data_IF_700398742766
#
_entry.id   IF_700398742766
#
_cell.length_a   1.000
_cell.length_b   1.000
_cell.length_c   1.000
_cell.angle_alpha   90.00
_cell.angle_beta   90.00
_cell.angle_gamma   90.00
#
_symmetry.space_group_name_H-M   'P 1'
#
loop_
_entity.id
_entity.type
_entity.pdbx_description
1 polymer ?
#
# COMPACT_ATOMS: atom_id res chain seq x y z
N UNK A 1 14.95 0.77 -10.22
CA UNK A 1 15.10 -0.42 -9.17
C UNK A 1 15.17 0.05 -7.27
N UNK A 2 14.69 -0.94 -6.85
CA UNK A 2 14.34 -1.73 -5.42
C UNK A 2 15.38 -2.33 -4.72
N UNK A 3 16.23 -1.56 -4.28
CA UNK A 3 17.29 -2.40 -3.23
C UNK A 3 16.45 -3.47 -2.06
N UNK A 4 16.93 -4.72 -1.92
CA UNK A 4 16.44 -5.52 -0.34
C UNK A 4 17.79 -5.85 0.75
N UNK A 5 17.94 -4.98 1.12
CA UNK A 5 19.34 -4.97 2.39
C UNK A 5 19.01 -6.15 3.13
N UNK A 6 19.40 -7.18 2.68
CA UNK A 6 19.33 -8.75 3.99
C UNK A 6 20.05 -8.50 5.08
N UNK A 7 19.05 -7.88 6.12
CA UNK A 7 19.96 -8.21 7.52
C UNK A 7 19.60 -8.68 9.00
N UNK A 8 20.32 -9.03 9.52
CA UNK A 8 20.06 -10.23 11.12
C UNK A 8 18.69 -9.73 11.66
N UNK A 9 18.56 -10.79 12.28
CA UNK A 9 16.91 -10.72 12.82
C UNK A 9 17.16 -9.47 14.74
N UNK A 10 18.27 -9.12 15.06
CA UNK A 10 18.84 -7.82 15.51
C UNK A 10 18.49 -6.93 14.92
N UNK A 11 19.14 -6.42 13.98
CA UNK A 11 19.27 -5.26 13.02
C UNK A 11 17.73 -5.04 12.86
N UNK A 12 17.07 -5.88 12.39
CA UNK A 12 16.08 -5.55 11.47
C UNK A 12 14.94 -3.81 12.02
N UNK A 13 14.89 -4.07 13.37
CA UNK A 13 14.07 -2.86 13.91
C UNK A 13 15.26 -1.95 14.10
N UNK A 14 16.26 -1.52 14.11
CA UNK A 14 16.85 -0.79 14.34
C UNK A 14 18.04 -0.49 13.03
N UNK A 15 17.93 -1.01 11.92
CA UNK A 15 18.42 -1.46 10.41
C UNK A 15 18.77 0.40 9.77
N UNK A 16 18.86 1.24 10.57
CA UNK A 16 19.19 2.66 9.97
C UNK A 16 20.96 2.31 10.94
N UNK A 17 21.03 2.04 12.08
CA UNK A 17 22.66 1.98 12.50
C UNK A 17 22.85 0.94 11.84
N UNK A 18 22.88 0.35 11.05
CA UNK A 18 23.47 -0.83 10.43
C UNK A 18 24.40 -0.25 9.13
N UNK A 19 25.86 -0.22 9.31
CA UNK A 19 27.00 0.75 8.31
C UNK A 19 26.98 -0.11 7.22
N UNK A 20 26.65 -1.58 6.78
CA UNK A 20 26.31 -1.75 5.45
C UNK A 20 24.83 -1.66 5.20
N UNK A 21 23.61 -1.43 5.46
CA UNK A 21 22.42 -0.72 5.07
C UNK A 21 22.60 1.12 4.44
N UNK A 22 23.40 1.17 5.61
CA UNK A 22 24.11 2.69 5.00
C UNK A 22 24.79 2.71 3.53
N UNK A 23 26.05 1.70 3.43
CA UNK A 23 26.30 1.98 2.62
C UNK A 23 25.56 1.56 1.02
N UNK A 24 24.78 0.88 1.22
CA UNK A 24 23.72 0.51 0.18
C UNK A 24 22.91 1.50 -0.08
N UNK A 25 22.41 1.95 0.96
CA UNK A 25 21.47 3.63 0.84
C UNK A 25 22.18 4.34 -0.17
N UNK A 26 23.21 4.94 -0.02
CA UNK A 26 24.59 5.79 -0.51
C UNK A 26 24.54 5.15 -1.91
N UNK A 27 24.93 3.98 -1.89
CA UNK A 27 24.83 3.38 -3.26
C UNK A 27 23.37 3.34 -4.58
N UNK A 28 22.01 3.28 -3.57
CA UNK A 28 20.98 3.85 -4.23
C UNK A 28 20.58 4.96 -4.50
N UNK A 29 20.97 5.73 -3.90
CA UNK A 29 20.78 7.33 -3.92
C UNK A 29 21.61 7.91 -5.16
N UNK A 30 22.29 7.34 -5.85
CA UNK A 30 22.94 7.59 -6.79
C UNK A 30 22.32 7.08 -8.11
N UNK A 31 21.22 6.36 -8.08
CA UNK A 31 20.29 5.98 -8.80
C UNK A 31 19.16 6.01 -8.59
N UNK A 32 19.11 7.23 -7.32
CA UNK A 32 17.46 7.33 -7.46
C UNK A 32 16.73 6.30 -6.76
N UNK A 33 17.02 4.77 -6.50
CA UNK A 33 16.27 3.73 -6.01
C UNK A 33 15.89 3.76 -4.71
N UNK A 34 15.01 3.09 -4.19
CA UNK A 34 14.77 3.00 -2.77
C UNK A 34 14.93 1.59 -2.08
N UNK A 35 15.46 1.65 -1.06
CA UNK A 35 16.03 0.34 -0.12
C UNK A 35 15.05 -0.09 0.94
N UNK A 36 15.32 -1.26 1.03
CA UNK A 36 14.06 -1.73 2.02
C UNK A 36 14.89 -2.76 2.78
N UNK A 37 15.40 -2.24 4.09
CA UNK A 37 15.96 -3.16 5.01
C UNK A 37 14.98 -4.41 5.22
N UNK A 38 15.33 -5.89 5.31
CA UNK A 38 15.03 -6.89 5.40
C UNK A 38 15.22 -8.27 6.33
N UNK A 39 14.98 -8.55 6.98
CA UNK A 39 15.55 -9.91 7.58
C UNK A 39 14.90 -10.90 7.16
N UNK A 40 15.95 -11.88 5.80
CA UNK A 40 14.99 -13.36 5.14
C UNK A 40 14.80 -13.92 6.24
N UNK A 41 15.25 -14.11 7.34
CA UNK A 41 14.80 -15.04 8.11
C UNK A 41 13.81 -14.98 9.50
N UNK A 42 13.93 -13.67 9.97
CA UNK A 42 12.45 -13.19 10.33
C UNK A 42 11.14 -13.18 9.52
N UNK A 43 11.05 -12.57 7.99
CA UNK A 43 10.25 -13.48 7.52
C UNK A 43 9.66 -14.47 6.89
N UNK A 44 10.58 -15.64 7.02
CA UNK A 44 10.51 -17.18 7.08
C UNK A 44 9.97 -17.37 8.21
N UNK A 45 10.04 -17.06 9.24
CA UNK A 45 9.30 -17.30 10.57
C UNK A 45 8.51 -16.59 10.29
N UNK A 46 7.57 -15.69 9.96
CA UNK A 46 6.70 -14.90 10.23
C UNK A 46 5.54 -16.09 9.26
N UNK A 47 6.12 -15.99 8.16
CA UNK A 47 5.54 -17.03 6.88
C UNK A 47 4.73 -18.03 7.67
N UNK A 48 5.37 -18.73 8.46
CA UNK A 48 4.66 -19.74 9.04
C UNK A 48 3.58 -19.73 10.40
N UNK A 49 3.47 -18.17 10.76
CA UNK A 49 2.29 -17.96 11.98
C UNK A 49 1.14 -17.47 11.30
N UNK A 50 0.32 -17.19 11.65
CA UNK A 50 -1.26 -16.88 11.18
C UNK A 50 -1.49 -16.03 12.51
N UNK A 51 -2.80 -14.91 12.25
CA UNK A 51 -3.72 -14.45 13.13
C UNK A 51 -2.78 -13.32 14.07
N UNK A 52 -3.17 -13.87 15.33
CA UNK A 52 -2.72 -13.26 16.76
C UNK A 52 -1.15 -13.50 17.15
N UNK A 53 -0.70 -14.84 16.70
CA UNK A 53 0.75 -15.43 16.97
C UNK A 53 1.51 -14.33 16.16
N UNK A 54 1.47 -14.08 14.71
CA UNK A 54 1.76 -13.16 14.06
C UNK A 54 1.82 -11.78 14.03
N UNK A 55 0.80 -11.30 14.78
CA UNK A 55 0.70 -9.97 15.67
C UNK A 55 1.60 -9.59 17.02
N UNK A 56 1.52 -10.70 17.72
CA UNK A 56 2.93 -10.20 18.97
C UNK A 56 4.14 -10.83 18.06
N UNK A 57 4.27 -11.84 17.25
CA UNK A 57 5.74 -12.07 17.11
C UNK A 57 5.94 -10.30 16.79
N UNK A 58 5.52 -9.72 15.48
CA UNK A 58 5.89 -8.47 14.72
C UNK A 58 5.81 -7.33 16.51
N UNK A 59 5.53 -7.83 16.75
CA UNK A 59 5.02 -6.53 18.66
C UNK A 59 6.12 -6.98 19.01
N UNK A 60 6.80 -8.03 19.67
CA UNK A 60 8.51 -8.37 20.43
C UNK A 60 9.46 -7.85 19.49
N UNK A 61 9.64 -8.09 18.37
CA UNK A 61 10.56 -7.13 17.40
C UNK A 61 10.44 -6.13 17.35
N UNK A 62 9.22 -5.21 18.18
CA UNK A 62 9.10 -4.05 17.51
C UNK A 62 8.86 -3.39 16.43
N UNK A 63 8.00 -4.23 14.99
CA UNK A 63 7.66 -4.20 13.93
C UNK A 63 6.01 -3.81 13.66
N UNK A 64 5.44 -3.22 13.19
CA UNK A 64 4.47 -2.64 13.01
C UNK A 64 3.95 -3.55 11.92
N UNK A 65 5.11 -3.47 10.92
CA UNK A 65 4.60 -4.54 9.83
C UNK A 65 5.83 -5.22 9.34
N UNK A 66 5.25 -6.27 8.32
CA UNK A 66 7.08 -6.95 8.14
C UNK A 66 7.66 -6.53 7.04
N UNK A 67 8.79 -6.83 7.14
CA UNK A 67 9.70 -6.71 5.95
C UNK A 67 9.53 -6.96 4.71
N UNK A 68 8.39 -7.92 4.61
CA UNK A 68 8.11 -8.39 3.19
C UNK A 68 6.95 -7.28 2.66
N UNK A 69 6.08 -7.13 4.07
CA UNK A 69 5.08 -5.61 3.36
C UNK A 69 5.58 -4.25 3.36
N UNK A 70 6.38 -4.31 3.61
CA UNK A 70 7.71 -3.12 3.16
C UNK A 70 7.54 -2.96 2.02
N UNK A 71 8.10 -4.66 1.57
CA UNK A 71 8.76 -4.64 0.09
C UNK A 71 7.77 -4.28 -0.91
N UNK A 72 6.67 -5.03 -0.82
CA UNK A 72 5.36 -5.22 -1.64
C UNK A 72 4.93 -3.65 -1.45
N UNK A 73 4.85 -2.34 -0.08
CA UNK A 73 4.16 -1.49 -0.20
C UNK A 73 5.44 -0.72 -1.57
N UNK A 74 6.83 -0.78 -1.10
CA UNK A 74 7.83 -0.05 -2.42
C UNK A 74 7.72 -0.25 -3.43
N UNK A 75 7.67 -2.06 -4.05
CA UNK A 75 7.32 -2.22 -5.62
C UNK A 75 6.02 -1.63 -6.26
N UNK A 76 4.86 -1.55 -5.36
CA UNK A 76 3.84 -0.95 -5.74
C UNK A 76 4.14 0.71 -5.78
N UNK A 77 4.93 1.14 -5.48
CA UNK A 77 4.99 2.83 -5.65
C UNK A 77 6.40 2.60 -6.74
N UNK A 78 6.92 1.54 -6.49
CA UNK A 78 7.94 1.58 -7.92
C UNK A 78 7.37 1.42 -9.27
N UNK A 79 6.48 0.46 -9.04
CA UNK A 79 5.49 0.50 -10.47
C UNK A 79 4.47 1.45 -10.98
N UNK A 80 4.34 2.69 -10.06
CA UNK A 80 3.28 3.71 -10.24
C UNK A 80 2.23 3.18 -9.88
N UNK A 81 1.93 1.93 -9.40
CA UNK A 81 -0.13 1.45 -8.75
C UNK A 81 -0.42 2.41 -7.92
N UNK A 82 -0.92 2.73 -7.39
CA UNK A 82 -2.20 2.74 -6.45
C UNK A 82 -3.40 2.17 -6.22
N UNK A 83 -4.14 2.37 -5.37
CA UNK A 83 -5.13 1.76 -4.91
C UNK A 83 -6.66 2.91 -4.43
N UNK A 84 -7.45 1.98 -5.52
CA UNK A 84 -9.13 2.93 -5.17
C UNK A 84 -9.65 1.84 -4.75
N UNK A 85 -10.96 2.21 -3.76
CA UNK A 85 -11.72 1.15 -3.00
C UNK A 85 -13.28 1.32 -3.59
N UNK A 86 -13.64 0.13 -3.90
CA UNK A 86 -15.28 -0.01 -4.54
C UNK A 86 -15.68 -0.64 -2.74
N UNK A 87 -16.79 -0.03 -1.84
CA UNK A 87 -17.10 0.00 -0.64
C UNK A 87 -18.88 0.16 -0.62
N UNK A 88 -19.24 -1.34 -0.41
CA UNK A 88 -20.75 -1.05 -0.55
C UNK A 88 -21.03 -2.38 0.53
N UNK A 89 -22.48 -2.81 1.14
CA UNK A 89 -22.70 -4.30 1.95
C UNK A 89 -22.73 -5.09 1.24
N UNK A 90 -22.14 -5.54 0.19
CA UNK A 90 -21.92 -6.96 -0.19
C UNK A 90 -20.50 -7.04 -0.48
N UNK A 91 -19.67 -6.00 -0.48
CA UNK A 91 -18.24 -6.21 -0.90
C UNK A 91 -17.45 -5.11 -0.52
N UNK A 92 -16.02 -5.08 0.33
CA UNK A 92 -15.60 -4.00 0.29
C UNK A 92 -13.97 -4.46 -0.62
N UNK A 93 -13.52 -3.96 -1.12
CA UNK A 93 -13.08 -4.45 -2.70
C UNK A 93 -11.57 -3.27 -2.82
N UNK A 94 -10.06 -3.83 -2.69
CA UNK A 94 -9.12 -3.04 -3.43
C UNK A 94 -8.76 -3.09 -4.96
N UNK A 95 -8.92 -2.51 -5.56
CA UNK A 95 -8.32 -2.27 -7.03
C UNK A 95 -7.38 -1.39 -7.09
N UNK A 96 -6.25 -2.02 -7.68
CA UNK A 96 -4.76 -1.79 -8.91
C UNK A 96 -5.34 -1.05 -9.85
N UNK A 97 -4.88 0.67 -9.50
CA UNK A 97 -4.48 0.80 -10.65
C UNK A 97 -3.32 1.47 -11.18
N UNK A 98 -3.07 2.44 -12.23
CA UNK A 98 -1.99 3.16 -12.60
C UNK A 98 -2.20 4.53 -12.01
N UNK A 99 -0.80 5.38 -11.90
CA UNK A 99 -1.13 6.69 -11.53
C UNK A 99 -1.63 7.85 -12.58
N UNK A 100 -2.10 8.38 -12.81
CA UNK A 100 -2.75 9.56 -13.78
C UNK A 100 -3.68 8.58 -14.79
N UNK A 101 -4.14 7.11 -14.48
CA UNK A 101 -5.52 6.89 -14.82
C UNK A 101 -6.94 7.91 -14.55
N UNK A 102 -7.57 8.05 -15.36
CA UNK A 102 -8.80 8.83 -15.57
C UNK A 102 -9.53 8.00 -15.31
N UNK A 103 -11.01 8.55 -14.17
CA UNK A 103 -12.08 8.05 -13.29
C UNK A 103 -12.90 6.86 -14.90
N UNK A 104 -12.73 6.81 -16.02
CA UNK A 104 -13.15 5.61 -17.04
C UNK A 104 -12.18 4.62 -17.20
N UNK A 105 -10.65 5.12 -17.15
CA UNK A 105 -9.89 3.69 -17.12
C UNK A 105 -9.88 3.05 -16.37
N UNK A 106 -9.83 3.54 -14.35
CA UNK A 106 -10.23 2.98 -13.25
C UNK A 106 -11.53 2.19 -13.29
N UNK A 107 -12.62 3.08 -13.63
CA UNK A 107 -14.13 1.89 -14.16
C UNK A 107 -13.61 0.89 -14.90
N UNK A 108 -13.18 1.16 -15.60
CA UNK A 108 -12.55 -0.34 -16.43
C UNK A 108 -11.58 -1.26 -16.37
N UNK A 109 -10.98 -1.47 -15.00
CA UNK A 109 -10.31 -2.32 -14.19
C UNK A 109 -11.36 -2.90 -13.55
N UNK A 110 -12.40 -2.62 -13.01
CA UNK A 110 -13.77 -3.22 -12.80
C UNK A 110 -14.10 -4.05 -13.62
N UNK A 111 -14.78 -3.43 -15.24
CA UNK A 111 -15.33 -4.07 -16.08
C UNK A 111 -15.15 -3.00 -17.14
N UNK A 112 -14.64 -3.95 -18.46
CA UNK A 112 -14.81 -2.91 -19.81
C UNK A 112 -15.69 -2.15 -20.36
N UNK A 113 -16.84 -2.75 -19.63
CA UNK A 113 -18.02 -1.86 -20.29
C UNK A 113 -17.96 -0.16 -19.44
N UNK A 114 -17.89 -0.57 -18.42
CA UNK A 114 -18.13 0.67 -17.78
C UNK A 114 -17.02 2.17 -18.21
N UNK A 115 -15.71 1.70 -18.65
CA UNK A 115 -15.10 2.68 -19.49
C UNK A 115 -15.74 2.72 -20.56
N UNK A 116 -16.22 2.23 -21.74
CA UNK A 116 -17.14 2.50 -22.69
C UNK A 116 -18.28 3.38 -22.23
N UNK A 117 -18.66 2.85 -21.22
CA UNK A 117 -20.38 3.39 -21.03
C UNK A 117 -20.46 4.62 -19.73
N UNK A 118 -18.77 4.86 -19.69
CA UNK A 118 -18.78 5.71 -18.78
C UNK A 118 -19.30 7.11 -18.65
N UNK A 119 -20.52 7.53 -17.61
CA UNK A 119 -20.78 8.71 -17.72
C UNK A 119 -20.37 9.92 -16.83
N UNK A 120 -20.12 9.35 -15.47
CA UNK A 120 -19.35 9.47 -14.29
C UNK A 120 -18.88 8.54 -13.15
N UNK A 121 -18.50 9.10 -12.04
CA UNK A 121 -17.99 8.24 -10.94
C UNK A 121 -18.47 8.98 -9.55
N UNK A 122 -19.01 8.29 -8.83
CA UNK A 122 -19.34 9.40 -7.04
C UNK A 122 -18.16 8.81 -6.57
N UNK A 123 -17.55 9.58 -6.15
CA UNK A 123 -16.01 9.70 -5.14
C UNK A 123 -15.74 10.47 -4.09
N UNK A 124 -14.98 9.87 -3.42
CA UNK A 124 -14.98 10.23 -2.14
C UNK A 124 -13.51 9.87 -2.06
N UNK A 125 -12.82 11.07 -0.78
CA UNK A 125 -11.67 10.51 0.01
C UNK A 125 -11.48 9.67 1.08
N UNK A 126 -10.70 8.79 1.27
CA UNK A 126 -10.53 7.82 2.07
C UNK A 126 -10.55 8.63 3.85
N UNK A 127 -9.83 9.83 3.52
CA UNK A 127 -10.42 10.43 4.95
C UNK A 127 -11.25 10.82 5.43
N UNK A 128 -11.76 11.42 4.41
CA UNK A 128 -13.39 12.25 3.95
C UNK A 128 -14.39 10.81 4.42
N UNK A 129 -14.45 9.60 4.28
CA UNK A 129 -15.40 9.00 4.51
C UNK A 129 -15.19 8.12 5.95
N UNK A 130 -13.83 8.10 6.53
CA UNK A 130 -13.36 7.50 7.48
C UNK A 130 -14.04 8.83 8.35
N UNK A 131 -13.67 9.71 8.06
CA UNK A 131 -13.99 10.71 9.30
C UNK A 131 -15.98 10.79 9.41
N UNK A 132 -16.31 10.93 8.29
CA UNK A 132 -18.13 10.97 8.21
C UNK A 132 -18.81 9.81 9.11
N UNK A 133 -17.79 8.42 8.71
CA UNK A 133 -18.46 7.26 8.92
C UNK A 133 -19.47 6.69 8.02
N UNK A 134 -20.41 7.67 7.28
CA UNK A 134 -21.27 6.34 5.86
C UNK A 134 -21.15 7.69 4.48
N UNK A 135 -21.40 7.18 4.00
CA UNK A 135 -21.66 8.05 2.49
C UNK A 135 -22.78 8.61 2.84
N UNK A 136 -23.65 8.51 3.04
CA UNK A 136 -24.64 9.82 3.53
C UNK A 136 -24.01 11.06 4.32
N UNK A 137 -23.31 10.47 5.63
CA UNK A 137 -22.34 11.48 6.05
C UNK A 137 -22.16 12.65 5.39
N UNK A 138 -21.15 12.06 4.54
CA UNK A 138 -20.08 12.61 3.68
C UNK A 138 -21.14 13.54 2.69
N UNK A 139 -21.90 13.07 2.01
CA UNK A 139 -22.64 13.54 1.43
C UNK A 139 -23.54 14.66 1.82
N UNK A 140 -24.11 14.57 2.80
CA UNK A 140 -24.74 15.94 3.26
C UNK A 140 -23.66 16.70 3.60
N UNK A 141 -22.20 16.53 4.32
CA UNK A 141 -21.15 17.37 4.13
C UNK A 141 -20.62 17.81 3.01
N UNK A 142 -20.89 17.77 1.50
CA UNK A 142 -20.95 18.14 0.68
C UNK A 142 -19.27 17.56 0.00
N UNK A 143 -19.23 16.72 0.69
CA UNK A 143 -17.71 16.28 0.44
C UNK A 143 -17.50 15.04 -0.88
N UNK A 144 -19.02 14.33 -0.56
CA UNK A 144 -19.24 13.84 -2.24
C UNK A 144 -18.97 14.05 -3.82
N UNK A 145 -18.11 13.69 -4.66
CA UNK A 145 -18.20 14.38 -5.96
C UNK A 145 -18.39 13.48 -6.39
N UNK A 146 -19.03 13.95 -7.80
CA UNK A 146 -19.33 13.59 -9.09
C UNK A 146 -18.49 13.56 -10.32
N UNK A 147 -17.16 13.14 -10.50
CA UNK A 147 -16.35 13.45 -11.24
C UNK A 147 -16.48 12.49 -12.44
N UNK A 148 -16.10 13.10 -13.92
CA UNK A 148 -16.18 13.08 -15.09
C UNK A 148 -15.31 12.10 -15.43
N UNK A 149 -15.30 12.28 -16.93
CA UNK A 149 -13.89 11.81 -17.60
C UNK A 149 -12.63 12.20 -17.65
#
# INVERSE_FOLDING_TARGET
>A
VLYAANVSEDEVANSEDNPFVAKVREFASQEGAEVVPISAKVESEIAELEGEDRAMFLEELGLEFSGLDRLIQAAYRLLGLYTYFTAGVQEVRAWTNRKGMKAPQAAGVIHSDFERGFIRAEVVSYDDLIAGGSMNAVKEQGKLRLEGK
#
